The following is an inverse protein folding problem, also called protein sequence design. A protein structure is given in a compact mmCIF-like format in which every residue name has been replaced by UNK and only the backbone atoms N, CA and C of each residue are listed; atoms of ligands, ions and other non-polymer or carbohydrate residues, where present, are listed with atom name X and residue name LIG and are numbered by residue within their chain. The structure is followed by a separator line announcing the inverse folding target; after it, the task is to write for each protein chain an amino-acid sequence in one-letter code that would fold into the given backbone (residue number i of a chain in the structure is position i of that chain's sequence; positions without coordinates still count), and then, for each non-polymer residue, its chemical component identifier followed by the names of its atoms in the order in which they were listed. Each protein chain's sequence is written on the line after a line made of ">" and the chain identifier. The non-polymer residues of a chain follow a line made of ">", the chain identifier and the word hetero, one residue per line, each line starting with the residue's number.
data_IF_708032912349
#
_entry.id   IF_708032912349
#
_cell.length_a   1.000
_cell.length_b   1.000
_cell.length_c   1.000
_cell.angle_alpha   90.00
_cell.angle_beta   90.00
_cell.angle_gamma   90.00
#
_symmetry.space_group_name_H-M   'P 1'
#
loop_
_entity.id
_entity.type
_entity.pdbx_description
1 polymer ?
#
# COMPACT_ATOMS: atom_id res chain seq x y z
N UNK A 1 -1.94 -10.69 -12.45
CA UNK A 1 -2.05 -10.83 -10.56
C UNK A 1 -2.78 -9.88 -10.09
N UNK A 2 -3.55 -10.37 -9.00
CA UNK A 2 -4.32 -8.92 -8.20
C UNK A 2 -3.54 -8.92 -7.17
N UNK A 3 -2.65 -7.65 -6.17
CA UNK A 3 -1.95 -7.04 -5.46
C UNK A 3 -2.97 -5.91 -4.83
N UNK A 4 -2.68 -6.06 -3.47
CA UNK A 4 -3.36 -4.93 -2.83
C UNK A 4 -2.31 -4.10 -1.65
N UNK A 5 -1.92 -2.76 -2.94
CA UNK A 5 -1.27 -2.17 -1.46
C UNK A 5 -1.85 -1.54 -0.35
N UNK A 6 -1.09 -1.66 1.36
CA UNK A 6 -1.32 -1.75 2.29
C UNK A 6 -1.02 -0.33 2.35
N UNK A 7 -1.42 0.70 1.61
CA UNK A 7 -0.85 2.16 2.18
C UNK A 7 -1.89 2.85 1.54
N UNK A 8 -2.61 4.16 2.24
CA UNK A 8 -3.27 5.41 1.94
C UNK A 8 -2.46 6.43 1.11
N UNK A 9 -1.12 6.21 1.12
CA UNK A 9 -0.58 7.47 0.23
C UNK A 9 -0.44 7.44 -1.38
N UNK A 10 -1.09 8.37 -2.06
CA UNK A 10 -1.40 7.95 -2.93
C UNK A 10 -0.04 8.44 -4.02
N UNK A 11 0.84 9.21 -3.27
CA UNK A 11 2.19 9.25 -4.35
C UNK A 11 3.29 7.84 -4.48
N UNK A 12 3.11 7.26 -3.05
CA UNK A 12 3.35 5.30 -2.72
C UNK A 12 2.76 4.56 -3.94
N UNK A 13 1.53 4.78 -3.77
CA UNK A 13 0.89 3.69 -4.78
C UNK A 13 0.92 4.30 -6.33
N UNK A 14 1.12 5.65 -6.54
CA UNK A 14 1.66 5.65 -8.06
C UNK A 14 2.78 4.87 -8.25
N UNK A 15 4.26 5.05 -7.48
CA UNK A 15 4.86 4.92 -7.90
C UNK A 15 5.46 3.07 -7.99
N UNK A 16 4.71 2.88 -7.15
CA UNK A 16 3.59 1.35 -7.04
C UNK A 16 3.85 0.57 -8.33
N UNK A 17 2.34 1.06 -8.64
CA UNK A 17 1.40 1.35 -9.72
C UNK A 17 2.29 1.49 -11.31
N UNK A 18 3.79 2.39 -11.53
CA UNK A 18 4.54 2.67 -12.68
C UNK A 18 5.07 1.36 -12.76
N UNK A 19 5.97 0.73 -11.28
CA UNK A 19 7.19 -0.11 -11.37
C UNK A 19 6.15 -1.39 -11.82
N UNK A 20 5.02 -1.71 -11.37
CA UNK A 20 4.41 -3.20 -11.74
C UNK A 20 3.86 -3.30 -12.58
N UNK A 21 3.79 -2.16 -13.42
CA UNK A 21 2.83 -2.07 -14.73
C UNK A 21 3.35 -2.55 -15.73
N UNK A 22 4.78 -2.66 -15.47
CA UNK A 22 5.96 -3.81 -16.96
C UNK A 22 4.93 -5.28 -16.47
N UNK A 23 4.68 -5.35 -15.42
CA UNK A 23 4.50 -6.76 -15.03
C UNK A 23 3.11 -7.25 -15.72
N UNK A 24 1.98 -6.31 -15.73
CA UNK A 24 1.07 -6.99 -16.11
C UNK A 24 -0.37 -7.25 -14.34
N UNK A 25 0.23 -6.47 -13.37
CA UNK A 25 0.10 -6.66 -11.63
C UNK A 25 -1.11 -5.63 -11.95
N UNK A 26 -2.48 -5.74 -11.51
CA UNK A 26 -2.93 -4.69 -11.20
C UNK A 26 -3.10 -4.23 -9.59
N UNK A 27 -3.06 -3.08 -9.06
CA UNK A 27 -2.53 -2.44 -8.15
C UNK A 27 -4.03 -1.90 -7.44
N UNK A 28 -4.20 -2.75 -6.40
CA UNK A 28 -5.47 -1.53 -5.59
C UNK A 28 -5.29 -0.82 -4.50
N UNK A 29 -5.82 0.03 -4.15
CA UNK A 29 -5.41 0.58 -3.13
C UNK A 29 -6.80 -0.15 -1.47
N UNK A 30 -6.01 0.51 -0.66
CA UNK A 30 -7.34 0.02 0.60
C UNK A 30 -8.53 0.70 0.66
N UNK A 31 -8.39 2.06 -0.19
CA UNK A 31 -9.57 2.75 -0.36
C UNK A 31 -11.00 2.38 -1.53
N UNK A 32 -9.95 1.27 -2.33
CA UNK A 32 -10.34 0.86 -3.34
C UNK A 32 -11.47 -0.51 -3.06
N UNK A 33 -11.08 -1.05 -2.14
CA UNK A 33 -11.32 -1.96 -1.41
C UNK A 33 -12.68 -1.61 -0.29
N UNK A 34 -12.77 -0.30 -0.06
CA UNK A 34 -13.53 0.43 1.25
C UNK A 34 -13.05 -0.16 2.55
N UNK A 35 -11.79 -0.63 2.83
CA UNK A 35 -11.33 -0.45 3.43
C UNK A 35 -10.31 0.16 4.19
N UNK A 36 -11.37 1.51 5.13
CA UNK A 36 -10.93 2.30 5.68
C UNK A 36 -10.25 2.10 7.31
N UNK A 37 -9.46 1.39 7.28
CA UNK A 37 -8.11 0.92 8.10
C UNK A 37 -7.86 1.71 8.87
N UNK A 38 -6.98 2.21 9.54
CA UNK A 38 -6.62 4.06 10.23
C UNK A 38 -5.77 3.22 10.58
N UNK A 39 -4.36 2.65 10.07
CA UNK A 39 -3.59 1.22 10.61
C UNK A 39 -2.50 2.31 11.60
N UNK A 40 -2.73 2.44 13.40
CA UNK A 40 -2.36 3.33 14.15
C UNK A 40 -0.54 3.11 13.71
N UNK A 41 0.18 4.13 13.54
CA UNK A 41 1.94 4.21 13.06
C UNK A 41 2.18 4.15 15.07
N UNK A 42 2.51 3.59 15.56
CA UNK A 42 2.90 2.76 16.87
C UNK A 42 4.23 2.38 16.85
N UNK A 43 4.80 2.30 15.57
CA UNK A 43 6.59 1.87 15.71
C UNK A 43 7.64 3.04 15.87
N UNK A 44 8.68 2.46 16.28
CA UNK A 44 9.39 3.60 16.45
C UNK A 44 10.13 4.06 15.25
N UNK A 45 10.51 3.17 14.50
CA UNK A 45 11.08 3.10 13.23
C UNK A 45 10.11 2.73 12.12
N UNK A 46 10.94 3.23 10.53
CA UNK A 46 10.14 3.49 9.70
C UNK A 46 9.90 1.63 9.13
N UNK A 47 10.79 0.87 9.42
CA UNK A 47 10.85 -0.64 9.31
C UNK A 47 9.46 -1.66 10.18
N UNK A 48 9.41 -0.71 11.55
CA UNK A 48 8.52 -0.77 11.95
C UNK A 48 6.91 -0.85 11.72
N UNK A 49 6.69 0.28 11.46
CA UNK A 49 5.36 0.96 10.63
C UNK A 49 5.25 0.29 9.49
N UNK A 50 6.32 -0.34 8.61
CA UNK A 50 5.85 -0.67 7.46
C UNK A 50 5.68 -2.40 7.72
N UNK A 51 6.01 -2.83 8.83
CA UNK A 51 5.54 -4.22 9.40
C UNK A 51 3.96 -4.39 10.09
N UNK A 52 3.98 -3.19 10.23
CA UNK A 52 2.49 -3.07 10.84
C UNK A 52 1.18 -2.92 10.04
N UNK A 53 1.75 -1.95 8.82
CA UNK A 53 1.10 -2.35 8.03
C UNK A 53 1.26 -2.76 6.36
N UNK A 54 1.72 -4.29 7.01
CA UNK A 54 2.15 -5.19 5.77
C UNK A 54 0.43 -6.02 6.23
#
# INVERSE_FOLDING_TARGET
>A
MEMIAATNNEHKLKEIREILSDIGCEIFSLKDMCINIDIEETGKTFEENALIKA
#
